data_IF_055271934592
#
_entry.id   IF_055271934592
#
_cell.length_a   1.000
_cell.length_b   1.000
_cell.length_c   1.000
_cell.angle_alpha   90.00
_cell.angle_beta   90.00
_cell.angle_gamma   90.00
#
_symmetry.space_group_name_H-M   'P 1'
#
loop_
_entity.id
_entity.type
_entity.pdbx_description
1 polymer ?
#
# COMPACT_ATOMS: atom_id res chain seq x y z
N UNK A 1 1.83 19.72 12.69
CA UNK A 1 2.63 18.38 11.37
C UNK A 1 1.05 17.63 11.18
N UNK A 2 0.95 17.01 10.18
CA UNK A 2 -0.20 15.98 9.52
C UNK A 2 0.08 14.93 9.98
N UNK A 3 -0.23 14.46 10.56
CA UNK A 3 -0.15 12.89 11.00
C UNK A 3 -0.57 11.81 9.85
N UNK A 4 0.02 10.59 10.52
CA UNK A 4 0.15 9.67 9.37
C UNK A 4 -0.98 8.94 9.83
N UNK A 5 -1.98 8.23 9.40
CA UNK A 5 -3.63 7.71 9.92
C UNK A 5 -3.36 6.24 9.24
N UNK A 6 -2.44 5.68 7.92
CA UNK A 6 -2.62 4.94 7.47
C UNK A 6 -1.34 4.77 6.86
N UNK A 7 -0.52 3.56 6.79
CA UNK A 7 0.63 3.09 6.08
C UNK A 7 0.22 1.69 5.44
N UNK A 8 0.46 2.10 4.07
CA UNK A 8 0.08 0.83 3.03
C UNK A 8 1.24 0.98 2.07
N UNK A 9 1.40 -0.72 2.23
CA UNK A 9 2.32 -1.67 1.74
C UNK A 9 1.71 -2.33 0.27
N UNK A 10 2.35 -1.72 -0.97
CA UNK A 10 1.46 -2.49 -2.33
C UNK A 10 2.56 -3.26 -2.41
N UNK A 11 2.41 -4.51 -3.00
CA UNK A 11 3.80 -5.64 -2.94
C UNK A 11 3.06 -6.02 -4.42
N UNK A 12 3.70 -6.22 -5.34
CA UNK A 12 3.84 -7.23 -6.23
C UNK A 12 3.64 -8.43 -6.82
N UNK A 13 2.82 -9.34 -7.27
CA UNK A 13 3.28 -10.90 -7.15
C UNK A 13 4.70 -11.29 -7.22
N UNK A 14 5.03 -12.43 -6.93
CA UNK A 14 6.78 -13.02 -7.24
C UNK A 14 6.28 -13.32 -8.56
N UNK A 15 7.47 -14.08 -9.39
CA UNK A 15 7.77 -14.32 -10.56
C UNK A 15 6.80 -15.51 -10.92
N UNK A 16 6.26 -15.53 -12.31
CA UNK A 16 5.74 -16.54 -12.58
C UNK A 16 6.70 -16.96 -14.27
N UNK A 17 6.56 -18.41 -14.54
CA UNK A 17 7.22 -18.69 -16.01
C UNK A 17 6.62 -17.53 -16.82
N UNK A 18 5.90 -17.44 -16.97
CA UNK A 18 5.44 -16.03 -18.04
C UNK A 18 6.06 -14.83 -18.01
N UNK A 19 6.20 -14.59 -16.59
CA UNK A 19 7.45 -13.29 -16.67
C UNK A 19 8.26 -13.56 -17.23
N UNK A 20 8.94 -14.60 -16.92
CA UNK A 20 10.35 -15.19 -17.49
C UNK A 20 10.36 -15.21 -18.90
N UNK A 21 9.46 -15.78 -19.29
CA UNK A 21 9.10 -15.70 -21.13
C UNK A 21 8.71 -15.11 -21.60
N UNK A 22 8.54 -13.87 -21.03
CA UNK A 22 8.00 -12.26 -21.87
C UNK A 22 6.33 -13.12 -22.13
N UNK A 23 5.64 -13.24 -21.68
CA UNK A 23 4.16 -13.67 -22.34
C UNK A 23 3.38 -12.92 -21.51
N UNK A 24 2.56 -12.38 -21.91
CA UNK A 24 1.51 -11.38 -21.34
C UNK A 24 0.46 -12.31 -20.86
N UNK A 25 0.32 -12.27 -19.54
CA UNK A 25 -0.74 -12.83 -18.81
C UNK A 25 -1.62 -11.90 -18.64
N UNK A 26 -2.10 -10.98 -18.46
CA UNK A 26 -3.06 -10.03 -18.25
C UNK A 26 -4.29 -10.34 -17.25
N UNK A 27 -5.17 -11.13 -17.35
CA UNK A 27 -6.30 -12.03 -16.39
C UNK A 27 -5.72 -13.44 -16.36
N UNK A 28 -4.92 -14.09 -17.03
CA UNK A 28 -4.41 -15.41 -16.88
C UNK A 28 -4.43 -15.96 -15.54
N UNK A 29 -4.45 -16.89 -15.07
CA UNK A 29 -4.88 -17.65 -13.45
C UNK A 29 -3.55 -18.51 -13.68
N UNK A 30 -2.01 -17.86 -13.65
CA UNK A 30 -0.77 -18.67 -13.66
C UNK A 30 -0.35 -18.24 -12.71
N UNK A 31 0.12 -19.38 -11.91
CA UNK A 31 1.32 -19.83 -10.63
C UNK A 31 2.25 -18.67 -10.51
N UNK A 32 2.55 -19.03 -9.65
CA UNK A 32 4.19 -18.34 -8.94
C UNK A 32 4.78 -19.47 -9.85
N UNK A 33 6.53 -19.41 -10.27
CA UNK A 33 7.28 -19.92 -9.98
C UNK A 33 8.06 -20.67 -8.99
N UNK A 34 9.20 -21.60 -8.50
CA UNK A 34 10.36 -21.20 -7.67
C UNK A 34 10.69 -20.40 -7.11
N UNK A 35 11.28 -19.40 -8.43
CA UNK A 35 11.81 -17.76 -7.79
C UNK A 35 11.19 -17.02 -7.61
N UNK A 36 9.45 -16.91 -7.96
CA UNK A 36 8.06 -16.35 -7.46
C UNK A 36 8.15 -16.34 -5.89
N UNK A 37 8.59 -17.96 -5.61
CA UNK A 37 8.04 -18.71 -4.58
C UNK A 37 9.13 -17.65 -3.24
N UNK A 38 10.11 -17.84 -3.91
CA UNK A 38 11.13 -17.55 -3.03
C UNK A 38 11.52 -16.15 -3.19
N UNK A 39 11.30 -15.62 -4.07
CA UNK A 39 11.10 -13.62 -3.69
C UNK A 39 9.77 -13.28 -2.52
N UNK A 40 8.40 -14.38 -2.37
CA UNK A 40 7.45 -13.81 -1.67
C UNK A 40 8.34 -14.13 -0.21
N UNK A 41 9.05 -15.04 -0.07
CA UNK A 41 9.35 -15.26 1.28
C UNK A 41 10.47 -14.36 1.66
N UNK A 42 11.31 -13.66 0.74
CA UNK A 42 11.93 -12.65 1.21
C UNK A 42 11.70 -11.55 1.17
N UNK A 43 10.07 -11.54 0.44
CA UNK A 43 9.25 -9.63 0.86
C UNK A 43 8.74 -10.30 2.26
N UNK A 44 8.30 -11.56 2.54
CA UNK A 44 7.56 -12.04 4.03
C UNK A 44 8.77 -11.44 5.11
N UNK A 45 9.92 -11.30 4.99
CA UNK A 45 10.98 -11.67 6.10
C UNK A 45 11.16 -10.02 6.30
N UNK A 46 10.92 -9.17 4.97
CA UNK A 46 11.44 -7.80 5.07
C UNK A 46 9.80 -6.94 5.57
N UNK A 47 9.02 -7.95 5.95
CA UNK A 47 7.29 -7.19 6.38
C UNK A 47 7.55 -7.99 7.49
N UNK A 48 8.20 -8.82 8.21
CA UNK A 48 8.27 -9.65 9.32
C UNK A 48 7.29 -8.84 10.65
N UNK A 49 8.40 -7.63 10.94
CA UNK A 49 7.84 -6.79 12.05
C UNK A 49 6.69 -6.28 11.70
N UNK A 50 6.20 -5.31 10.38
CA UNK A 50 5.14 -5.02 10.09
C UNK A 50 4.09 -4.92 10.58
N UNK A 51 3.45 -3.91 11.64
CA UNK A 51 2.02 -4.59 12.28
C UNK A 51 0.50 -4.53 11.86
N UNK A 52 0.16 -5.75 10.32
CA UNK A 52 -0.51 -5.20 9.54
C UNK A 52 -1.98 -5.22 10.47
N UNK A 53 -2.87 -4.73 10.30
CA UNK A 53 -4.10 -5.02 10.86
C UNK A 53 -4.99 -5.81 9.74
N UNK A 54 -4.95 -5.02 8.47
CA UNK A 54 -5.79 -5.90 6.80
C UNK A 54 -5.02 -5.83 6.07
N UNK A 55 -4.85 -7.15 4.78
CA UNK A 55 -4.87 -7.63 4.02
C UNK A 55 -5.97 -8.01 2.69
N UNK A 56 -5.41 -7.32 1.86
CA UNK A 56 -5.88 -7.11 0.44
C UNK A 56 -5.00 -8.01 -0.85
N UNK A 57 -5.40 -9.15 -1.51
CA UNK A 57 -4.90 -9.49 -2.45
C UNK A 57 -6.05 -9.27 -4.19
N UNK A 58 -5.05 -9.12 -5.24
CA UNK A 58 -5.82 -9.75 -6.43
C UNK A 58 -6.43 -11.41 -5.94
N UNK A 59 -7.38 -11.51 -6.49
CA UNK A 59 -8.35 -13.55 -6.18
C UNK A 59 -7.31 -14.12 -7.66
N UNK A 60 -6.65 -13.35 -8.52
CA UNK A 60 -5.68 -14.30 -9.31
C UNK A 60 -4.60 -15.00 -8.17
N UNK A 61 -4.25 -16.43 -8.63
CA UNK A 61 -3.40 -17.03 -8.19
C UNK A 61 -1.84 -17.19 -7.47
N UNK A 62 -1.06 -16.14 -8.51
CA UNK A 62 -0.24 -15.33 -8.12
C UNK A 62 0.02 -15.00 -7.24
N UNK A 63 -0.96 -13.53 -7.47
CA UNK A 63 -1.14 -12.43 -6.06
C UNK A 63 -1.35 -13.04 -4.84
N UNK A 64 -2.25 -13.92 -4.65
CA UNK A 64 -2.88 -14.71 -3.82
C UNK A 64 -1.66 -15.51 -3.10
N UNK A 65 -1.09 -16.35 -3.90
CA UNK A 65 -0.37 -16.98 -2.79
C UNK A 65 0.85 -16.20 -2.44
N UNK A 66 1.34 -14.69 -3.20
CA UNK A 66 2.38 -14.43 -2.94
C UNK A 66 1.93 -13.03 -1.19
N UNK A 67 0.48 -12.97 -1.64
CA UNK A 67 -0.12 -12.36 -0.31
C UNK A 67 0.03 -13.67 0.69
N UNK A 68 -0.57 -15.31 0.71
CA UNK A 68 -0.54 -15.69 1.58
C UNK A 68 0.78 -16.28 2.28
N UNK A 69 2.01 -16.50 1.75
CA UNK A 69 3.49 -16.61 1.82
C UNK A 69 3.50 -15.10 2.89
N UNK A 70 3.47 -14.04 2.79
CA UNK A 70 3.48 -12.99 3.37
C UNK A 70 3.12 -12.85 4.75
N UNK A 71 1.93 -12.72 4.56
CA UNK A 71 0.80 -13.77 6.05
C UNK A 71 1.02 -15.11 6.71
N UNK A 72 2.27 -15.53 6.49
CA UNK A 72 2.31 -16.47 7.46
C UNK A 72 3.24 -15.86 8.52
N UNK A 73 3.92 -14.83 8.24
CA UNK A 73 4.26 -13.69 9.52
C UNK A 73 3.67 -13.15 9.96
N UNK A 74 2.53 -13.43 9.68
CA UNK A 74 1.70 -12.37 10.80
C UNK A 74 0.02 -13.39 11.10
N UNK A 75 0.16 -14.40 12.12
CA UNK A 75 -1.21 -14.66 12.37
C UNK A 75 -2.13 -14.16 12.48
N UNK A 76 -3.17 -14.44 12.41
CA UNK A 76 -4.54 -13.51 13.06
C UNK A 76 -4.80 -12.25 11.74
N UNK A 77 -4.23 -11.93 10.74
CA UNK A 77 -4.30 -11.14 9.97
C UNK A 77 -4.94 -12.08 8.77
N UNK A 78 -6.62 -11.82 8.70
CA UNK A 78 -7.11 -12.19 7.10
C UNK A 78 -6.88 -11.30 6.25
N UNK A 79 -7.17 -12.12 4.67
CA UNK A 79 -6.56 -11.66 3.71
C UNK A 79 -7.97 -11.73 3.07
N UNK A 80 -8.26 -10.68 2.27
CA UNK A 80 -9.27 -10.32 1.55
C UNK A 80 -8.96 -10.30 0.00
N UNK A 81 -9.45 -11.00 -0.69
CA UNK A 81 -9.24 -11.24 -2.35
C UNK A 81 -10.18 -10.69 -2.70
N UNK A 82 -9.89 -10.12 -4.09
CA UNK A 82 -10.77 -9.22 -4.80
C UNK A 82 -10.66 -9.38 -6.49
N UNK A 83 -11.37 -9.19 -7.41
CA UNK A 83 -10.83 -8.95 -8.61
C UNK A 83 -10.52 -7.28 -9.45
N UNK A 84 -10.90 -6.22 -7.96
CA UNK A 84 -10.60 -5.08 -8.50
C UNK A 84 -9.16 -4.88 -8.40
N UNK A 85 -8.55 -5.59 -7.42
CA UNK A 85 -6.87 -5.92 -7.59
C UNK A 85 -6.75 -6.46 -8.38
N UNK A 86 -6.91 -7.06 -9.74
CA UNK A 86 -6.99 -7.86 -10.63
C UNK A 86 -5.82 -7.28 -11.77
N UNK A 87 -4.72 -7.70 -12.71
CA UNK A 87 -3.99 -7.23 -13.63
C UNK A 87 -5.10 -6.57 -14.63
N UNK A 88 -4.65 -5.22 -15.73
CA UNK A 88 -5.76 -5.95 -16.91
C UNK A 88 -5.97 -6.69 -17.71
N UNK A 89 -7.15 -7.04 -18.35
CA UNK A 89 -7.24 -7.94 -19.01
C UNK A 89 -6.77 -7.78 -20.35
N UNK A 90 -5.84 -8.37 -21.16
CA UNK A 90 -5.33 -7.84 -22.30
C UNK A 90 -5.99 -8.40 -23.21
N UNK A 91 -6.97 -9.06 -23.16
CA UNK A 91 -7.75 -9.74 -24.75
C UNK A 91 -6.98 -10.47 -25.26
N UNK A 92 -7.28 -10.67 -26.58
CA UNK A 92 -5.91 -11.78 -27.51
C UNK A 92 -4.80 -11.74 -26.89
N UNK A 93 -4.11 -10.64 -26.31
CA UNK A 93 -2.65 -10.84 -26.21
C UNK A 93 -2.37 -11.65 -25.19
N UNK A 94 -3.35 -12.25 -24.44
CA UNK A 94 -3.12 -13.38 -23.24
C UNK A 94 -2.45 -14.55 -23.50
N UNK A 95 -1.12 -14.92 -23.36
CA UNK A 95 -0.66 -15.95 -23.50
C UNK A 95 0.20 -16.14 -24.93
N UNK A 96 -0.04 -14.49 -25.27
CA UNK A 96 1.58 -13.94 -26.58
C UNK A 96 2.53 -13.69 -25.91
N UNK A 97 3.51 -13.89 -26.50
CA UNK A 97 4.97 -13.20 -26.37
C UNK A 97 4.94 -11.80 -26.53
N UNK A 98 5.29 -10.40 -25.45
CA UNK A 98 5.58 -9.24 -25.95
C UNK A 98 6.35 -8.85 -27.23
N UNK A 99 7.44 -9.22 -27.27
CA UNK A 99 8.26 -9.55 -28.58
C UNK A 99 6.97 -9.64 -29.92
N UNK A 100 6.61 -8.32 -30.42
CA UNK A 100 5.92 -8.57 -31.64
C UNK A 100 4.18 -7.32 -31.43
N UNK A 101 3.96 -7.14 -30.29
CA UNK A 101 3.08 -6.60 -30.21
C UNK A 101 2.97 -5.22 -30.88
N UNK A 102 1.98 -5.15 -31.90
CA UNK A 102 1.24 -4.07 -32.11
C UNK A 102 -0.12 -3.04 -31.55
N UNK A 103 -0.61 -2.64 -32.10
CA UNK A 103 -1.94 -1.94 -31.15
C UNK A 103 -2.80 -2.75 -30.59
N UNK A 104 -3.08 -2.63 -29.50
CA UNK A 104 -4.11 -3.12 -28.41
C UNK A 104 -4.94 -4.30 -28.80
N UNK A 105 -5.36 -5.23 -28.96
CA UNK A 105 -6.85 -5.86 -29.15
C UNK A 105 -7.91 -5.18 -28.88
N UNK A 106 -9.23 -5.28 -29.36
CA UNK A 106 -10.49 -4.48 -29.29
C UNK A 106 -10.70 -4.85 -27.99
N UNK A 107 -10.72 -6.42 -27.73
CA UNK A 107 -11.17 -6.48 -26.34
C UNK A 107 -10.43 -6.75 -24.88
N UNK A 108 -9.43 -6.27 -25.20
CA UNK A 108 -8.67 -5.79 -24.32
C UNK A 108 -9.40 -4.53 -23.21
N UNK A 109 -9.59 -4.66 -21.86
CA UNK A 109 -10.03 -3.83 -20.50
C UNK A 109 -9.68 -2.34 -22.02
N UNK A 110 -10.52 -1.64 -21.37
CA UNK A 110 -10.23 0.25 -21.74
C UNK A 110 -9.77 0.72 -20.61
N UNK A 111 -8.33 0.96 -20.63
CA UNK A 111 -7.36 1.73 -19.55
C UNK A 111 -8.57 2.72 -19.10
N UNK A 112 -9.24 3.89 -19.11
CA UNK A 112 -10.77 4.28 -18.73
C UNK A 112 -11.24 3.55 -17.55
N UNK A 113 -11.64 1.87 -18.05
CA UNK A 113 -12.15 1.07 -17.00
C UNK A 113 -11.08 0.22 -15.93
N UNK A 114 -9.89 -0.02 -16.32
CA UNK A 114 -8.79 -0.49 -15.53
C UNK A 114 -8.52 0.96 -14.54
N UNK A 115 -9.07 2.06 -14.87
CA UNK A 115 -8.14 3.39 -14.03
C UNK A 115 -9.47 3.57 -13.05
N UNK A 116 -10.51 3.04 -13.46
CA UNK A 116 -11.27 3.38 -12.60
C UNK A 116 -11.54 2.59 -11.17
N UNK A 117 -11.86 1.35 -11.59
CA UNK A 117 -11.45 -0.15 -10.64
C UNK A 117 -10.64 0.20 -9.39
N UNK A 118 -9.41 0.35 -10.21
CA UNK A 118 -8.26 0.27 -9.34
C UNK A 118 -8.83 1.84 -8.10
N UNK A 119 -8.68 2.98 -8.52
CA UNK A 119 -9.05 3.72 -7.99
C UNK A 119 -11.05 3.73 -7.17
N UNK A 120 -11.17 3.24 -7.89
CA UNK A 120 -12.87 2.79 -6.76
C UNK A 120 -12.52 2.00 -5.59
N UNK A 121 -11.49 0.50 -5.94
CA UNK A 121 -11.10 0.38 -4.42
C UNK A 121 -10.33 0.52 -3.88
N UNK A 122 -9.28 1.86 -3.84
CA UNK A 122 -8.52 2.61 -3.15
C UNK A 122 -9.28 3.46 -2.33
N UNK A 123 -10.43 4.11 -2.70
CA UNK A 123 -11.39 5.13 -2.24
C UNK A 123 -11.84 4.00 -1.23
N UNK A 124 -12.78 2.60 -1.59
CA UNK A 124 -13.76 1.94 -0.85
C UNK A 124 -13.00 1.20 0.50
N UNK A 125 -11.89 0.80 0.11
CA UNK A 125 -11.17 -0.23 1.36
C UNK A 125 -9.77 0.93 1.70
N UNK A 126 -8.79 1.35 1.02
CA UNK A 126 -7.84 1.70 1.76
C UNK A 126 -8.09 3.32 2.52
N UNK A 127 -8.96 4.10 1.66
CA UNK A 127 -9.52 5.47 2.69
C UNK A 127 -10.52 5.47 3.56
N UNK A 128 -11.13 4.07 3.36
CA UNK A 128 -11.95 4.10 4.61
C UNK A 128 -11.42 3.71 5.76
N UNK A 129 -10.31 3.00 5.96
CA UNK A 129 -9.59 2.30 6.79
C UNK A 129 -8.73 4.29 7.51
N UNK A 130 -8.22 4.89 6.70
CA UNK A 130 -7.52 5.62 6.90
C UNK A 130 -8.48 6.70 7.86
N UNK A 131 -9.82 6.56 7.28
CA UNK A 131 -10.84 7.47 7.34
C UNK A 131 -11.21 7.33 9.06
N UNK A 132 -11.42 5.83 9.31
CA UNK A 132 -11.69 5.55 10.24
C UNK A 132 -10.24 5.98 11.48
N UNK A 133 -9.49 5.70 11.11
CA UNK A 133 -7.96 5.76 11.89
C UNK A 133 -8.12 7.63 12.57
N UNK A 134 -8.53 8.37 11.29
CA UNK A 134 -8.02 9.93 11.93
C UNK A 134 -9.33 10.01 12.34
N UNK A 135 -10.81 9.39 12.43
CA UNK A 135 -12.09 9.30 13.43
C UNK A 135 -11.48 9.27 15.13
N UNK A 136 -10.90 7.68 14.99
CA UNK A 136 -10.49 7.54 16.34
C UNK A 136 -9.30 8.88 16.54
N UNK A 137 -8.63 9.17 15.97
CA UNK A 137 -6.89 9.98 16.50
C UNK A 137 -8.15 11.17 17.38
N UNK A 138 -9.25 11.90 16.20
CA UNK A 138 -9.93 12.85 16.36
C UNK A 138 -10.42 12.79 17.87
N UNK A 139 -10.84 11.65 18.01
CA UNK A 139 -11.81 11.14 19.46
C UNK A 139 -10.89 11.50 20.96
N UNK A 140 -9.27 10.76 20.32
CA UNK A 140 -8.70 10.41 21.66
C UNK A 140 -8.33 11.98 21.96
N UNK A 141 -8.18 12.61 21.23
CA UNK A 141 -7.53 13.98 21.25
C UNK A 141 -8.61 15.17 22.24
N UNK A 142 -9.76 15.36 21.39
CA UNK A 142 -10.90 15.46 22.39
C UNK A 142 -11.07 15.21 23.39
N UNK A 143 -10.53 13.44 23.97
CA UNK A 143 -10.88 13.24 25.26
C UNK A 143 -9.29 13.76 26.62
N UNK A 144 -8.78 14.17 25.70
CA UNK A 144 -7.41 14.59 26.06
C UNK A 144 -7.32 16.05 27.02
N UNK A 145 -7.68 16.74 25.83
CA UNK A 145 -8.09 17.87 25.78
C UNK A 145 -8.96 18.24 27.35
N UNK A 146 -10.76 17.86 27.00
CA UNK A 146 -11.27 17.58 28.29
C UNK A 146 -10.74 17.24 29.81
N UNK A 147 -9.79 16.13 29.64
CA UNK A 147 -9.36 16.20 31.01
C UNK A 147 -8.09 16.97 31.53
N UNK A 148 -7.55 17.57 30.64
CA UNK A 148 -6.36 19.01 30.70
C UNK A 148 -6.91 20.32 31.37
N UNK A 149 -8.67 20.15 30.53
CA UNK A 149 -9.74 21.26 30.91
C UNK A 149 -9.83 21.24 32.36
N UNK A 150 -10.09 20.19 32.99
CA UNK A 150 -10.97 19.94 33.95
C UNK A 150 -9.67 19.47 35.15
N UNK A 151 -8.26 19.08 34.63
CA UNK A 151 -7.50 19.26 36.09
C UNK A 151 -6.85 21.05 35.76
N UNK A 152 -6.90 22.08 35.04
CA UNK A 152 -7.11 23.38 35.28
C UNK A 152 -8.22 24.51 35.73
N UNK A 153 -9.21 23.71 36.28
CA UNK A 153 -10.80 24.30 36.77
C UNK A 153 -10.66 23.75 38.46
N UNK A 154 -9.55 22.86 38.80
CA UNK A 154 -9.69 22.79 40.02
C UNK A 154 -8.70 23.36 40.68
N UNK A 155 -7.39 23.74 40.44
CA UNK A 155 -6.67 24.17 40.41
C UNK A 155 -6.94 25.95 40.69
N UNK A 156 -7.59 26.89 40.43
CA UNK A 156 -8.14 27.48 40.18
C UNK A 156 -8.66 28.35 41.58
N UNK A 157 -9.02 27.38 42.38
CA UNK A 157 -9.82 27.28 43.52
C UNK A 157 -9.30 27.16 45.17
N UNK A 158 -8.11 27.34 45.40
CA UNK A 158 -7.48 27.63 46.15
C UNK A 158 -5.91 28.23 46.06
N UNK A 159 -5.61 29.29 47.70
CA UNK A 159 -5.23 30.41 47.95
C UNK A 159 -4.26 31.60 47.03
N UNK A 160 -4.21 32.62 47.80
CA UNK A 160 -3.64 33.63 48.02
C UNK A 160 -2.34 33.14 49.15
N UNK A 161 -1.00 32.98 48.38
CA UNK A 161 0.10 32.90 48.86
C UNK A 161 1.27 33.12 48.10
N UNK A 162 2.00 33.82 48.17
CA UNK A 162 3.45 34.63 47.86
C UNK A 162 4.17 32.94 47.84
N UNK A 163 4.53 32.40 46.76
CA UNK A 163 5.69 31.30 46.91
C UNK A 163 5.83 31.61 45.47
N UNK A 164 7.07 32.27 44.72
CA UNK A 164 7.72 31.86 42.81
C UNK A 164 7.64 30.37 42.90
N UNK A 165 7.03 30.23 42.67
CA UNK A 165 6.73 28.69 41.99
C UNK A 165 7.47 29.04 40.68
N UNK A 166 8.69 28.37 39.94
CA UNK A 166 9.24 27.67 38.71
C UNK A 166 8.15 27.23 37.58
N UNK A 167 7.89 27.75 36.79
CA UNK A 167 6.84 26.81 35.99
C UNK A 167 7.10 25.79 35.40
N UNK A 168 6.44 24.52 36.35
CA UNK A 168 6.39 23.21 35.85
C UNK A 168 5.76 23.54 34.89
N UNK A 169 6.69 22.91 33.55
CA UNK A 169 6.12 22.25 32.17
C UNK A 169 5.50 20.79 32.05
N UNK A 170 4.49 20.64 32.66
CA UNK A 170 3.72 19.62 32.35
C UNK A 170 4.26 18.91 31.65
N UNK A 171 4.65 17.55 31.78
CA UNK A 171 5.19 16.69 30.23
C UNK A 171 4.08 16.82 29.44
N UNK A 172 4.39 17.04 28.03
CA UNK A 172 3.35 16.81 27.16
C UNK A 172 2.81 15.32 26.86
N UNK A 173 1.45 15.21 27.21
CA UNK A 173 0.70 13.61 26.64
C UNK A 173 1.54 13.60 25.34
N UNK A 174 2.11 12.94 24.69
CA UNK A 174 2.44 12.25 23.54
C UNK A 174 1.79 11.36 23.31
N UNK A 175 0.38 11.64 23.01
CA UNK A 175 -0.74 10.91 22.76
C UNK A 175 0.12 9.44 21.36
N UNK A 176 0.55 8.16 22.29
CA UNK A 176 1.26 7.44 21.19
C UNK A 176 -0.51 6.46 20.17
N UNK A 177 0.14 7.30 18.85
CA UNK A 177 -0.73 6.88 18.18
C UNK A 177 -0.66 6.30 16.88
N UNK A 178 -0.80 5.18 16.75
CA UNK A 178 -0.05 4.22 15.87
C UNK A 178 -1.13 4.36 14.39
N UNK A 179 -0.57 4.75 12.79
CA UNK A 179 -1.13 4.39 11.79
C UNK A 179 -1.52 2.41 11.81
N UNK A 180 -3.06 2.89 11.04
CA UNK A 180 -3.52 1.09 10.34
C UNK A 180 -2.53 1.02 9.24
N UNK A 181 -1.45 -0.37 9.53
CA UNK A 181 -0.97 -0.93 8.31
C UNK A 181 -1.44 -1.81 7.50
N UNK A 182 -1.53 -1.64 6.43
CA UNK A 182 -2.64 -2.69 5.30
C UNK A 182 -1.63 -2.78 4.36
N UNK A 183 -1.85 -4.09 4.01
CA UNK A 183 -1.09 -4.90 3.20
C UNK A 183 -2.00 -5.00 1.60
N UNK A 184 -1.23 -4.66 0.40
CA UNK A 184 -2.16 -5.08 -1.16
C UNK A 184 -0.85 -5.88 -1.84
N UNK A 185 -2.02 -6.82 -2.39
CA UNK A 185 -0.71 -7.23 -2.99
C UNK A 185 -1.45 -7.52 -4.32
N UNK A 186 -0.87 -7.26 -5.78
CA UNK A 186 -1.69 -7.11 -7.34
C UNK A 186 -0.27 -7.20 -8.09
N UNK A 187 -0.31 -6.77 -9.07
CA UNK A 187 0.12 -6.44 -10.30
C UNK A 187 0.84 -5.55 -11.04
N UNK A 188 2.11 -5.26 -11.46
CA UNK A 188 2.55 -4.51 -12.05
C UNK A 188 1.86 -3.56 -12.62
N UNK A 189 0.86 -3.72 -13.68
CA UNK A 189 0.17 -2.48 -14.71
C UNK A 189 -0.65 -1.99 -13.70
N UNK A 190 -1.24 -2.78 -12.61
CA UNK A 190 -2.52 -1.91 -11.73
C UNK A 190 -1.78 -1.11 -10.83
N UNK A 191 -0.55 -1.49 -10.33
CA UNK A 191 0.02 -0.90 -9.25
C UNK A 191 0.51 0.59 -10.17
N UNK A 192 1.44 0.55 -11.42
CA UNK A 192 1.90 1.71 -12.11
C UNK A 192 0.54 2.58 -11.92
N UNK A 193 -0.57 2.06 -12.68
CA UNK A 193 -1.39 2.93 -13.28
C UNK A 193 -2.05 3.49 -11.89
N UNK A 194 -2.51 2.98 -10.54
CA UNK A 194 -3.05 3.32 -9.47
C UNK A 194 -2.11 4.78 -9.36
N UNK A 195 -0.93 4.30 -8.56
CA UNK A 195 0.26 5.36 -8.10
C UNK A 195 -0.05 6.32 -9.08
N UNK A 196 0.21 6.50 -10.27
CA UNK A 196 0.10 7.56 -11.43
C UNK A 196 -1.26 8.02 -11.57
N UNK A 197 -1.95 7.18 -11.34
CA UNK A 197 -3.72 8.17 -11.10
C UNK A 197 -3.63 8.51 -9.93
N UNK A 198 -3.23 8.58 -8.45
CA UNK A 198 -3.17 8.89 -7.56
C UNK A 198 -2.61 10.46 -7.52
N UNK A 199 -1.02 10.11 -7.88
CA UNK A 199 -0.37 11.29 -8.44
C UNK A 199 -0.93 12.43 -9.03
N UNK A 200 -1.43 12.29 -10.45
CA UNK A 200 -1.76 12.77 -11.29
C UNK A 200 -3.54 13.74 -10.60
N UNK A 201 -4.38 12.75 -9.71
CA UNK A 201 -5.13 13.82 -9.13
C UNK A 201 -4.79 14.37 -7.72
N UNK A 202 -3.31 14.51 -7.44
CA UNK A 202 -2.93 15.51 -6.26
C UNK A 202 -3.23 14.60 -5.08
N UNK A 203 -3.92 13.74 -5.20
CA UNK A 203 -4.07 12.67 -3.83
C UNK A 203 -2.75 12.18 -3.02
N UNK A 204 -1.84 11.94 -3.64
CA UNK A 204 -0.28 11.41 -3.82
C UNK A 204 0.45 13.01 -3.90
N UNK A 205 1.49 12.68 -3.52
CA UNK A 205 2.60 13.55 -3.57
C UNK A 205 3.78 12.23 -3.53
N UNK A 206 4.64 12.58 -4.49
CA UNK A 206 6.15 11.68 -4.87
C UNK A 206 7.16 12.24 -2.86
N UNK A 207 7.27 11.69 -2.22
CA UNK A 207 8.07 11.42 -1.57
C UNK A 207 9.60 12.31 -2.16
N UNK A 208 10.68 12.58 -1.33
CA UNK A 208 12.04 13.12 -1.70
C UNK A 208 12.51 11.52 -2.02
N UNK A 209 13.69 11.82 -3.59
CA UNK A 209 14.17 10.98 -4.39
C UNK A 209 13.31 10.17 -4.76
N UNK A 210 12.27 9.78 -4.52
CA UNK A 210 11.52 8.84 -5.08
C UNK A 210 11.03 9.28 -7.39
N UNK A 211 11.82 7.47 -7.29
CA UNK A 211 11.24 7.92 -8.81
C UNK A 211 10.47 6.31 -8.98
N UNK A 212 9.40 7.05 -10.24
CA UNK A 212 8.33 6.13 -10.39
C UNK A 212 9.11 5.47 -11.70
N UNK A 213 9.51 4.13 -12.13
CA UNK A 213 9.75 3.12 -13.08
C UNK A 213 9.05 2.02 -13.19
N UNK A 214 10.21 0.92 -13.40
CA UNK A 214 9.74 -0.38 -13.58
C UNK A 214 9.02 -0.99 -12.19
N UNK A 215 7.73 -1.58 -12.41
CA UNK A 215 7.42 -2.19 -11.12
C UNK A 215 7.86 -3.60 -10.96
N UNK A 216 9.14 -4.34 -10.37
CA UNK A 216 9.89 -5.41 -10.50
C UNK A 216 8.91 -6.39 -9.55
N UNK A 217 8.57 -7.78 -10.05
CA UNK A 217 7.90 -8.95 -9.21
C UNK A 217 8.98 -8.74 -7.93
N UNK A 218 7.70 -9.17 -6.55
CA UNK A 218 7.69 -9.15 -5.37
C UNK A 218 8.11 -7.66 -4.76
N UNK A 219 8.36 -6.34 -5.62
CA UNK A 219 8.65 -5.05 -5.55
C UNK A 219 8.04 -4.65 -4.22
N UNK A 220 8.26 -3.68 -3.10
CA UNK A 220 7.07 -3.13 -2.47
C UNK A 220 6.96 -1.56 -2.68
N UNK A 221 5.81 -0.90 -2.55
CA UNK A 221 6.05 0.34 -2.77
C UNK A 221 5.21 0.80 -1.44
N UNK A 222 5.57 1.96 -0.73
CA UNK A 222 4.96 2.18 0.24
C UNK A 222 4.25 3.87 0.52
N UNK A 223 3.37 3.81 0.82
CA UNK A 223 2.32 5.14 0.93
C UNK A 223 1.49 5.18 2.10
N UNK A 224 2.37 6.81 2.71
CA UNK A 224 1.55 7.08 4.06
C UNK A 224 0.41 7.90 3.74
N UNK A 225 -0.61 8.09 4.58
CA UNK A 225 -1.78 8.62 4.05
C UNK A 225 -2.01 9.27 5.72
N UNK A 226 -2.57 10.59 5.38
CA UNK A 226 -2.73 11.41 6.28
C UNK A 226 -4.41 11.94 6.57
N UNK A 227 -4.57 12.55 7.51
CA UNK A 227 -5.75 12.70 8.59
C UNK A 227 -6.90 13.30 7.35
N UNK A 228 -6.50 14.45 6.01
CA UNK A 228 -7.35 15.07 5.06
C UNK A 228 -7.16 14.04 4.07
N UNK A 229 -6.62 12.78 3.78
CA UNK A 229 -6.44 11.44 2.94
C UNK A 229 -6.12 11.81 2.09
N UNK A 230 -5.28 12.81 1.65
CA UNK A 230 -3.68 13.03 1.02
C UNK A 230 -2.73 11.91 1.86
N UNK A 231 -1.63 11.70 0.62
CA UNK A 231 -0.55 11.19 1.33
C UNK A 231 0.66 10.96 0.84
N UNK A 232 1.69 10.44 1.01
CA UNK A 232 2.55 10.87 0.50
C UNK A 232 3.24 9.33 -0.67
N UNK A 233 4.03 9.15 -1.51
CA UNK A 233 4.63 8.19 -1.83
C UNK A 233 5.79 7.94 -0.74
N UNK A 234 5.79 7.20 -0.20
CA UNK A 234 7.62 7.23 0.64
C UNK A 234 8.69 6.50 -0.16
N UNK A 235 8.21 5.39 -0.74
CA UNK A 235 8.57 4.46 -1.78
C UNK A 235 8.29 3.66 -3.08
N UNK A 236 8.62 3.62 -4.21
CA UNK A 236 8.18 2.95 -4.93
C UNK A 236 9.15 1.80 -5.80
N UNK A 237 8.06 0.52 -5.62
CA UNK A 237 8.81 -0.44 -6.80
C UNK A 237 10.33 -0.83 -5.69
N UNK A 238 10.18 -0.88 -4.59
CA UNK A 238 11.66 -1.27 -3.94
C UNK A 238 12.20 -2.59 -4.14
N UNK A 239 13.42 -3.28 -4.02
CA UNK A 239 13.58 -4.32 -4.33
C UNK A 239 14.63 -4.52 -3.84
N UNK A 240 15.10 -3.63 -2.45
CA UNK A 240 16.36 -4.01 -1.75
C UNK A 240 16.44 -5.00 -0.78
N UNK A 241 15.15 -5.82 -0.36
CA UNK A 241 14.90 -7.19 -0.01
C UNK A 241 15.63 -8.25 -1.02
N UNK A 242 15.41 -7.99 -2.06
CA UNK A 242 15.53 -9.54 -3.50
C UNK A 242 16.90 -9.43 -3.80
N UNK A 243 17.58 -10.76 -3.95
CA UNK A 243 18.89 -11.10 -4.51
C UNK A 243 18.86 -10.68 -5.73
N UNK A 244 19.77 -9.51 -6.43
CA UNK A 244 19.50 -8.66 -7.71
C UNK A 244 19.48 -9.78 -9.06
N UNK A 245 20.60 -10.31 -8.60
CA UNK A 245 21.02 -11.90 -9.65
C UNK A 245 20.58 -12.13 -10.46
N UNK A 246 18.72 -12.20 -10.42
CA UNK A 246 18.04 -13.37 -10.14
C UNK A 246 16.60 -12.55 -11.27
N UNK A 247 16.46 -11.15 -10.56
CA UNK A 247 15.15 -10.84 -11.53
C UNK A 247 14.85 -10.51 -12.75
N UNK A 248 13.65 -10.26 -12.92
CA UNK A 248 13.38 -10.65 -14.88
C UNK A 248 13.16 -9.06 -14.92
N UNK A 249 13.95 -8.36 -15.13
CA UNK A 249 13.84 -6.92 -16.30
C UNK A 249 12.80 -6.42 -16.84
N UNK A 250 11.95 -7.09 -17.29
CA UNK A 250 11.04 -6.75 -18.27
C UNK A 250 9.61 -7.09 -17.85
N UNK A 251 8.32 -6.27 -17.67
CA UNK A 251 7.09 -6.86 -17.17
C UNK A 251 6.58 -6.70 -18.36
N UNK A 252 6.08 -7.95 -19.22
CA UNK A 252 4.83 -8.18 -20.19
C UNK A 252 3.77 -7.59 -20.13
N UNK A 253 3.41 -6.98 -18.68
CA UNK A 253 1.79 -6.58 -18.42
C UNK A 253 1.32 -5.29 -18.69
N UNK A 254 2.70 -4.65 -18.93
CA UNK A 254 2.97 -3.00 -19.04
C UNK A 254 2.96 -2.68 -20.11
N UNK A 255 2.02 -1.98 -20.93
CA UNK A 255 2.52 -1.25 -22.25
C UNK A 255 3.84 0.07 -22.10
N UNK A 256 4.58 -0.22 -22.74
CA UNK A 256 5.52 0.64 -23.62
C UNK A 256 4.83 1.68 -23.99
N UNK A 257 4.58 3.14 -23.30
CA UNK A 257 3.89 3.96 -23.80
C UNK A 257 4.75 4.86 -24.71
#
# INVERSE_FOLDING_TARGET
>A
MSTVVARVYIVRHGETDANRQGIVQGQLDTPLNDAGVEQARLTADALEDTPFEVAYSSDLQRARRTAEIILEKHPGVKLETTPALRERYMGDWQGVSIAGRGVPPENAEPTIDFTARSAKWWNEAVLRHAQRKASELQLKLKFAQAQNGHANARNGSAVNGLASAEPHTEPDVELEFEPVHILAVSHGGLIGTLVTNLLRSRKLRAGEGVVIWRCFNASISVVDLYEDGKGVLVSYADTTHLNVVDMVQENADVARG
#
